data_IF_791602978582
#
_entry.id   IF_791602978582
#
_cell.length_a   1.000
_cell.length_b   1.000
_cell.length_c   1.000
_cell.angle_alpha   90.00
_cell.angle_beta   90.00
_cell.angle_gamma   90.00
#
_symmetry.space_group_name_H-M   'P 1'
#
loop_
_entity.id
_entity.type
_entity.pdbx_description
1 polymer ?
#
# COMPACT_ATOMS: atom_id res chain seq x y z
N UNK A 1 21.21 2.65 6.38
CA UNK A 1 19.57 3.85 5.85
C UNK A 1 20.58 5.00 5.79
N UNK A 2 19.70 6.12 4.85
CA UNK A 2 20.23 7.73 5.63
C UNK A 2 20.04 7.90 7.03
N UNK A 3 19.06 7.50 7.91
CA UNK A 3 19.13 7.68 9.06
C UNK A 3 20.34 7.20 9.46
N UNK A 4 20.61 6.23 9.68
CA UNK A 4 21.72 5.48 10.44
C UNK A 4 23.01 6.57 9.84
N UNK A 5 23.15 7.38 8.92
CA UNK A 5 24.01 8.42 9.04
C UNK A 5 23.66 9.99 8.97
N UNK A 6 22.20 10.18 9.83
CA UNK A 6 21.67 11.36 9.80
C UNK A 6 21.31 12.15 9.01
N UNK A 7 21.06 11.51 7.91
CA UNK A 7 20.67 12.55 6.50
C UNK A 7 18.96 12.19 6.84
N UNK A 8 18.53 13.49 6.21
CA UNK A 8 16.99 13.50 5.46
C UNK A 8 16.74 11.74 4.76
N UNK A 9 15.50 11.49 4.84
CA UNK A 9 15.14 10.71 3.82
C UNK A 9 15.15 10.69 2.53
N UNK A 10 15.34 9.82 1.34
CA UNK A 10 15.41 10.21 -0.14
C UNK A 10 13.77 9.62 -0.46
N UNK A 11 12.98 10.40 -1.19
CA UNK A 11 12.07 9.84 -1.61
C UNK A 11 12.32 10.31 -3.00
N UNK A 12 11.15 9.29 -4.06
CA UNK A 12 11.07 9.49 -5.35
C UNK A 12 9.61 10.92 -5.50
N UNK A 13 9.53 11.92 -6.48
CA UNK A 13 8.75 11.97 -6.89
C UNK A 13 8.63 12.32 -8.45
N UNK A 14 7.95 12.35 -9.23
CA UNK A 14 7.50 12.16 -10.95
C UNK A 14 8.12 13.65 -11.31
N UNK A 15 8.23 14.62 -10.63
CA UNK A 15 9.12 15.99 -10.95
C UNK A 15 10.38 16.31 -10.62
N UNK A 16 10.55 15.93 -9.90
CA UNK A 16 12.27 15.85 -8.88
C UNK A 16 12.63 14.86 -9.08
N UNK A 17 12.29 13.15 -9.40
CA UNK A 17 13.14 11.84 -9.42
C UNK A 17 13.08 11.84 -8.38
N UNK A 18 14.56 11.11 -7.87
CA UNK A 18 15.34 11.05 -6.52
C UNK A 18 15.77 12.20 -5.76
N UNK A 19 15.45 12.36 -4.60
CA UNK A 19 15.87 13.60 -3.80
C UNK A 19 15.82 13.58 -2.14
N UNK A 20 16.37 14.28 -1.49
CA UNK A 20 16.21 14.80 -0.38
C UNK A 20 14.88 15.11 0.79
N UNK A 21 14.39 14.62 1.27
CA UNK A 21 13.72 15.40 1.81
C UNK A 21 13.64 16.78 2.34
N UNK A 22 12.98 17.53 1.90
CA UNK A 22 13.00 19.34 2.57
C UNK A 22 12.04 18.97 4.26
N UNK A 23 11.37 18.56 4.47
CA UNK A 23 10.72 17.81 5.77
C UNK A 23 10.96 16.75 6.32
N UNK A 24 10.40 16.74 7.78
CA UNK A 24 9.95 15.55 8.38
C UNK A 24 8.85 14.82 8.15
N UNK A 25 7.64 16.15 7.31
CA UNK A 25 6.42 15.85 6.78
C UNK A 25 6.44 15.39 5.65
N UNK A 26 7.40 15.84 4.85
CA UNK A 26 7.16 15.23 3.10
C UNK A 26 7.43 13.62 3.12
N UNK A 27 8.21 12.59 3.98
CA UNK A 27 8.31 11.61 3.68
C UNK A 27 6.80 10.49 4.30
N UNK A 28 6.76 10.98 5.54
CA UNK A 28 5.44 10.78 6.27
C UNK A 28 4.27 10.61 4.75
N UNK A 29 3.71 11.77 3.80
CA UNK A 29 3.26 12.36 2.84
C UNK A 29 2.95 11.51 1.76
N UNK A 30 4.47 11.14 1.22
CA UNK A 30 5.35 10.10 0.54
C UNK A 30 4.65 8.42 0.40
N UNK A 31 5.18 8.27 1.71
CA UNK A 31 4.55 7.14 2.58
C UNK A 31 3.04 6.65 2.19
N UNK A 32 2.38 7.72 2.50
CA UNK A 32 0.99 8.03 2.56
C UNK A 32 0.57 7.52 1.06
N UNK A 33 0.82 8.37 0.15
CA UNK A 33 0.66 8.35 -0.95
C UNK A 33 0.96 6.72 -1.68
N UNK A 34 2.27 6.66 -1.44
CA UNK A 34 2.78 5.56 -1.86
C UNK A 34 1.96 4.30 -1.55
N UNK A 35 1.54 4.12 -0.49
CA UNK A 35 0.85 2.72 0.16
C UNK A 35 -0.55 3.05 -0.90
N UNK A 36 -1.25 4.08 -0.51
CA UNK A 36 -3.08 4.05 -1.62
C UNK A 36 -3.00 3.75 -2.44
N UNK A 37 -1.71 4.21 -3.62
CA UNK A 37 -1.51 3.66 -4.94
C UNK A 37 -1.62 2.57 -5.26
N UNK A 38 -1.04 1.56 -4.13
CA UNK A 38 -0.66 0.40 -3.99
C UNK A 38 -1.95 -0.15 -3.37
N UNK A 39 -2.52 0.33 -2.90
CA UNK A 39 -3.85 -0.70 -2.31
C UNK A 39 -5.19 -0.20 -3.53
N UNK A 40 -5.10 0.68 -4.28
CA UNK A 40 -5.62 0.85 -5.10
C UNK A 40 -5.78 0.40 -6.50
N UNK A 41 -4.39 -0.33 -6.48
CA UNK A 41 -3.87 -1.11 -7.54
C UNK A 41 -4.51 -2.64 -7.13
N UNK A 42 -4.19 -2.79 -6.01
CA UNK A 42 -4.35 -4.38 -5.61
C UNK A 42 -5.74 -4.58 -5.38
N UNK A 43 -6.50 -3.44 -4.76
CA UNK A 43 -8.23 -3.39 -4.99
C UNK A 43 -8.87 -3.81 -6.57
N UNK A 44 -8.00 -3.27 -7.60
CA UNK A 44 -8.50 -3.16 -8.33
C UNK A 44 -7.81 -4.63 -9.12
N UNK A 45 -6.96 -5.37 -9.22
CA UNK A 45 -6.72 -6.56 -9.46
C UNK A 45 -7.78 -7.45 -8.96
N UNK A 46 -7.75 -7.14 -7.68
CA UNK A 46 -8.64 -8.33 -6.85
C UNK A 46 -9.95 -8.51 -7.61
N UNK A 47 -10.86 -7.12 -7.54
CA UNK A 47 -12.30 -6.74 -7.61
C UNK A 47 -12.41 -7.29 -9.39
N UNK A 48 -11.40 -6.62 -9.89
CA UNK A 48 -11.49 -6.48 -11.81
C UNK A 48 -10.65 -7.86 -12.11
N UNK A 49 -9.76 -8.95 -11.77
CA UNK A 49 -9.50 -9.83 -12.16
C UNK A 49 -9.00 -11.33 -11.56
N UNK A 50 -9.19 -11.01 -10.29
CA UNK A 50 -9.05 -12.27 -8.99
C UNK A 50 -10.78 -12.91 -9.22
N UNK A 51 -11.65 -12.06 -8.11
CA UNK A 51 -12.65 -11.82 -7.91
C UNK A 51 -13.50 -12.89 -8.58
N UNK A 52 -13.79 -12.56 -9.90
CA UNK A 52 -14.80 -13.11 -11.35
C UNK A 52 -14.14 -14.92 -11.45
N UNK A 53 -12.96 -14.52 -10.88
CA UNK A 53 -12.37 -16.08 -11.30
C UNK A 53 -12.85 -17.04 -10.34
N UNK A 54 -12.31 -16.48 -8.69
CA UNK A 54 -12.56 -17.17 -8.03
C UNK A 54 -14.42 -17.32 -7.75
N UNK A 55 -15.11 -16.52 -7.81
CA UNK A 55 -16.76 -16.88 -7.88
C UNK A 55 -16.73 -18.10 -8.53
N UNK A 56 -16.40 -18.77 -9.65
CA UNK A 56 -16.40 -20.32 -10.72
C UNK A 56 -16.14 -20.88 -9.76
N UNK A 57 -15.57 -20.49 -8.11
CA UNK A 57 -14.86 -22.23 -7.50
C UNK A 57 -15.55 -21.95 -6.12
N UNK A 58 -16.54 -21.57 -5.78
CA UNK A 58 -17.05 -21.50 -4.54
C UNK A 58 -16.62 -22.08 -3.55
N UNK A 59 -16.65 -23.53 -3.51
CA UNK A 59 -16.06 -24.21 -2.27
C UNK A 59 -14.52 -24.96 -2.43
N UNK A 60 -13.82 -23.55 -2.92
CA UNK A 60 -12.53 -23.51 -3.08
C UNK A 60 -11.65 -23.51 -1.76
N UNK A 61 -10.83 -23.77 -0.95
CA UNK A 61 -10.50 -23.63 0.56
C UNK A 61 -9.45 -22.47 -0.10
N UNK A 62 -8.83 -22.77 -1.18
CA UNK A 62 -7.44 -21.72 -1.32
C UNK A 62 -8.20 -20.48 -2.12
N UNK A 63 -9.24 -20.51 -2.63
CA UNK A 63 -10.33 -19.40 -3.08
C UNK A 63 -10.64 -18.59 -1.39
N UNK A 64 -11.25 -19.07 -0.28
CA UNK A 64 -11.42 -18.57 0.92
C UNK A 64 -10.54 -17.79 1.54
N UNK A 65 -8.57 -18.43 1.65
CA UNK A 65 -7.96 -18.28 2.38
C UNK A 65 -7.45 -16.86 1.70
N UNK A 66 -7.53 -16.31 -0.02
CA UNK A 66 -7.32 -15.33 -0.40
C UNK A 66 -7.41 -14.33 -0.37
N UNK A 67 -9.28 -14.45 -0.06
CA UNK A 67 -10.13 -13.98 0.14
C UNK A 67 -10.24 -12.89 1.57
N UNK A 68 -9.46 -13.66 2.07
CA UNK A 68 -9.27 -13.29 3.86
C UNK A 68 -8.53 -12.94 3.76
N UNK A 69 -7.02 -12.98 3.31
CA UNK A 69 -5.71 -12.25 3.06
C UNK A 69 -6.22 -10.84 2.48
N UNK A 70 -7.33 -10.66 1.59
CA UNK A 70 -7.30 -9.25 1.23
C UNK A 70 -8.03 -8.62 1.70
N UNK A 71 -9.06 -8.92 2.65
CA UNK A 71 -9.47 -7.78 3.76
C UNK A 71 -8.89 -7.55 4.90
N UNK A 72 -7.79 -8.73 5.45
CA UNK A 72 -6.51 -8.04 6.03
C UNK A 72 -5.76 -7.29 5.82
N UNK A 73 -5.43 -7.15 4.30
CA UNK A 73 -4.80 -5.73 4.24
C UNK A 73 -5.33 -4.76 3.85
N UNK A 74 -6.86 -4.77 3.33
CA UNK A 74 -7.51 -4.31 3.84
C UNK A 74 -7.78 -2.88 4.67
N UNK A 75 -8.12 -4.27 6.26
CA UNK A 75 -8.47 -3.35 7.18
C UNK A 75 -6.73 -2.79 8.03
N UNK A 76 -6.07 -3.75 7.47
CA UNK A 76 -4.43 -3.02 8.38
C UNK A 76 -4.18 -1.75 7.60
N UNK A 77 -4.58 -1.52 6.28
CA UNK A 77 -4.35 0.02 5.33
C UNK A 77 -5.32 0.80 5.73
N UNK A 78 -6.38 0.69 6.21
CA UNK A 78 -7.79 1.46 6.91
C UNK A 78 -7.22 1.62 8.14
N UNK A 79 -6.30 1.21 8.88
CA UNK A 79 -5.64 1.92 10.08
C UNK A 79 -4.10 2.52 9.66
N UNK A 80 -3.67 2.05 8.89
CA UNK A 80 -1.98 3.11 8.55
C UNK A 80 -2.68 4.70 7.81
N UNK A 81 -3.89 4.28 7.55
CA UNK A 81 -4.40 5.91 6.62
C UNK A 81 -4.66 7.17 7.51
N UNK A 82 -4.68 6.14 9.27
CA UNK A 82 -5.21 7.21 10.15
C UNK A 82 -4.30 8.04 10.34
N UNK A 83 -3.97 9.30 11.14
CA UNK A 83 -3.38 10.01 11.61
C UNK A 83 -2.47 9.25 12.85
N UNK A 84 -1.46 9.16 12.95
CA UNK A 84 -0.72 8.90 15.11
C UNK A 84 -1.73 9.68 15.44
N UNK A 85 -2.26 9.31 16.92
CA UNK A 85 -2.49 9.90 17.55
C UNK A 85 -1.73 10.31 18.44
#
# INVERSE_FOLDING_TARGET
MCAERGWPPVIWTRDLGYHFCASEAEPEEWELAWLREKLTQFRRMITGAIGPHLALFPKSVWVGYLSDQMKAIESNLALAARPPR
#
